data_IF_765693124412
#
_entry.id   IF_765693124412
#
_cell.length_a   1.000
_cell.length_b   1.000
_cell.length_c   1.000
_cell.angle_alpha   90.00
_cell.angle_beta   90.00
_cell.angle_gamma   90.00
#
_symmetry.space_group_name_H-M   'P 1'
#
loop_
_entity.id
_entity.type
_entity.pdbx_description
1 polymer ?
#
# COMPACT_ATOMS: atom_id res chain seq x y z
N UNK A 1 6.53 6.97 -6.15
CA UNK A 1 6.93 5.07 -6.62
C UNK A 1 6.70 4.53 -7.39
N UNK A 2 7.53 3.82 -7.99
CA UNK A 2 7.12 3.29 -8.91
C UNK A 2 7.53 2.19 -9.46
N UNK A 3 6.66 0.32 -9.43
CA UNK A 3 6.83 -0.94 -9.55
C UNK A 3 6.72 -1.76 -10.17
N UNK A 4 7.51 -2.80 -10.92
CA UNK A 4 7.09 -3.50 -12.22
C UNK A 4 7.23 -4.64 -11.45
N UNK A 5 6.03 -5.59 -12.42
CA UNK A 5 5.73 -6.95 -12.23
C UNK A 5 5.97 -7.61 -13.50
N UNK A 6 6.64 -8.74 -13.69
CA UNK A 6 6.30 -9.57 -15.11
C UNK A 6 6.40 -11.24 -14.71
N UNK A 7 6.15 -11.70 -15.47
CA UNK A 7 6.73 -12.70 -16.19
C UNK A 7 5.89 -13.49 -16.47
N UNK A 8 5.69 -14.22 -17.55
CA UNK A 8 4.96 -15.59 -18.31
C UNK A 8 6.80 -16.26 -18.66
N UNK A 9 6.62 -17.19 -17.98
CA UNK A 9 7.30 -18.46 -18.43
C UNK A 9 7.18 -19.41 -19.50
N UNK A 10 6.88 -19.77 -20.58
CA UNK A 10 6.72 -20.41 -21.37
C UNK A 10 7.28 -21.60 -22.15
N UNK A 11 6.92 -22.95 -21.78
CA UNK A 11 7.51 -23.94 -22.81
C UNK A 11 9.20 -23.86 -23.19
N UNK A 12 9.85 -23.04 -22.87
CA UNK A 12 10.85 -22.45 -23.22
C UNK A 12 11.06 -21.65 -24.35
N UNK A 13 10.26 -20.48 -24.04
CA UNK A 13 10.00 -19.37 -24.49
C UNK A 13 9.98 -18.59 -22.98
N UNK A 14 11.21 -17.79 -22.67
CA UNK A 14 10.92 -16.89 -21.32
C UNK A 14 10.52 -15.55 -22.33
N UNK A 15 9.25 -15.05 -22.73
CA UNK A 15 8.41 -14.54 -22.65
C UNK A 15 8.52 -13.24 -20.97
N UNK A 16 9.34 -11.84 -20.81
CA UNK A 16 9.02 -11.11 -19.59
C UNK A 16 8.52 -10.15 -20.17
N UNK A 17 7.33 -10.09 -19.59
CA UNK A 17 6.71 -8.84 -19.69
C UNK A 17 6.95 -7.84 -18.55
N UNK A 18 6.67 -6.65 -18.64
CA UNK A 18 7.39 -5.68 -18.04
C UNK A 18 5.57 -4.70 -17.61
N UNK A 19 4.99 -4.98 -16.71
CA UNK A 19 4.01 -3.76 -16.78
C UNK A 19 4.55 -2.80 -15.20
N UNK A 20 4.43 -1.97 -16.06
CA UNK A 20 4.98 0.03 -15.06
C UNK A 20 3.51 0.46 -14.82
N UNK A 21 3.28 1.22 -13.62
CA UNK A 21 2.40 1.84 -13.34
C UNK A 21 2.72 3.09 -12.45
N UNK A 22 2.53 3.60 -13.03
CA UNK A 22 3.63 5.54 -12.76
C UNK A 22 2.19 5.83 -11.90
N UNK A 23 2.51 6.86 -10.89
CA UNK A 23 2.38 7.57 -9.65
C UNK A 23 0.88 7.96 -10.43
N UNK A 24 0.86 8.91 -11.62
CA UNK A 24 -0.09 9.25 -12.36
C UNK A 24 -1.18 8.41 -12.85
N UNK A 25 -1.06 6.95 -12.84
CA UNK A 25 -1.53 6.30 -13.64
C UNK A 25 -2.65 5.01 -12.38
N UNK A 26 -1.95 5.76 -11.53
CA UNK A 26 -2.83 4.91 -10.12
C UNK A 26 -3.73 5.53 -9.87
N UNK A 27 -5.13 5.07 -9.27
CA UNK A 27 -6.41 5.07 -8.56
C UNK A 27 -5.45 6.44 -7.57
N UNK A 28 -6.36 7.36 -7.23
CA UNK A 28 -6.29 8.70 -6.02
C UNK A 28 -7.51 8.35 -5.12
N UNK A 29 -7.47 8.58 -3.80
CA UNK A 29 -8.28 9.08 -2.61
C UNK A 29 -7.61 10.24 -2.61
N UNK A 30 -8.62 11.49 -1.90
CA UNK A 30 -7.82 12.50 -1.65
C UNK A 30 -9.18 12.99 -0.83
N UNK A 31 -8.85 13.59 0.06
CA UNK A 31 -9.66 14.13 1.74
C UNK A 31 -9.25 15.16 1.76
N UNK A 32 -9.18 15.98 3.03
CA UNK A 32 -8.68 17.03 3.63
C UNK A 32 -7.22 16.87 4.26
N UNK A 33 -7.03 15.53 4.75
CA UNK A 33 -5.76 14.80 5.63
C UNK A 33 -5.27 13.82 4.86
N UNK A 34 -5.87 13.72 3.85
CA UNK A 34 -5.27 12.07 2.87
C UNK A 34 -5.50 12.32 1.47
N UNK A 35 -3.79 11.99 0.95
CA UNK A 35 -3.92 11.43 -0.59
C UNK A 35 -2.97 10.94 -0.71
N UNK A 36 -4.08 9.58 -1.25
CA UNK A 36 -3.83 7.90 -1.08
C UNK A 36 -3.50 7.66 -2.73
N UNK A 37 -2.53 7.05 -2.80
CA UNK A 37 -2.70 6.20 -4.37
C UNK A 37 -2.49 4.79 -4.65
N UNK A 38 -3.21 4.25 -5.24
CA UNK A 38 -3.16 2.58 -4.86
C UNK A 38 -3.23 1.74 -6.27
N UNK A 39 -1.67 0.99 -6.08
CA UNK A 39 -1.48 0.09 -6.55
C UNK A 39 -2.53 -0.91 -7.51
N UNK A 40 -3.55 -1.33 -6.48
CA UNK A 40 -4.31 -2.40 -6.80
C UNK A 40 -5.72 -1.68 -6.35
N UNK A 41 -6.41 -2.02 -6.70
CA UNK A 41 -8.08 -2.21 -6.29
C UNK A 41 -8.11 -1.51 -4.98
N UNK A 42 -8.89 -0.75 -4.39
CA UNK A 42 -9.03 -0.05 -3.37
C UNK A 42 -10.41 0.40 -2.74
N UNK A 43 -11.08 0.56 -1.91
CA UNK A 43 -12.06 1.04 -1.85
C UNK A 43 -13.38 0.80 -3.17
N UNK A 44 -13.74 1.90 -3.65
CA UNK A 44 -14.37 2.34 -4.48
C UNK A 44 -13.67 2.16 -5.91
N UNK A 45 -12.29 2.44 -6.10
CA UNK A 45 -11.24 1.93 -6.80
C UNK A 45 -11.29 0.63 -7.41
N UNK A 46 -11.85 0.41 -8.41
CA UNK A 46 -12.27 -0.75 -8.75
C UNK A 46 -11.62 -1.05 -10.66
N UNK A 47 -10.78 -2.10 -10.75
CA UNK A 47 -10.70 -1.94 -11.93
C UNK A 47 -10.42 -3.21 -12.41
N UNK A 48 -11.32 -4.06 -13.82
CA UNK A 48 -10.97 -5.53 -13.96
C UNK A 48 -9.41 -5.90 -14.06
N UNK A 49 -9.32 -6.82 -12.92
CA UNK A 49 -7.63 -7.60 -13.26
C UNK A 49 -6.92 -6.82 -12.81
N UNK A 50 -7.30 -6.03 -11.63
CA UNK A 50 -6.21 -5.02 -10.84
C UNK A 50 -6.39 -5.53 -9.60
N UNK A 51 -6.50 -6.47 -9.22
CA UNK A 51 -6.95 -7.20 -7.52
C UNK A 51 -5.46 -7.53 -6.90
N UNK A 52 -4.38 -7.31 -7.31
CA UNK A 52 -3.38 -7.50 -6.79
C UNK A 52 -2.11 -8.70 -7.59
N UNK A 53 -0.77 -8.61 -7.06
CA UNK A 53 -0.10 -9.68 -7.60
C UNK A 53 0.33 -10.61 -6.64
N UNK A 54 0.29 -11.73 -6.91
CA UNK A 54 0.60 -12.71 -5.84
C UNK A 54 -0.20 -12.40 -4.66
N UNK A 55 0.15 -12.88 -3.46
CA UNK A 55 -0.46 -12.61 -2.27
C UNK A 55 -0.15 -11.05 -1.47
N UNK A 56 -0.08 -10.25 -2.51
CA UNK A 56 -0.03 -8.69 -2.64
C UNK A 56 -1.18 -8.21 -2.97
N UNK A 57 -1.77 -7.32 -2.27
CA UNK A 57 -3.46 -7.01 -2.73
C UNK A 57 -3.32 -5.61 -2.76
N UNK A 58 -2.57 -4.89 -1.65
CA UNK A 58 -2.76 -3.78 -0.76
C UNK A 58 -1.39 -3.04 -1.30
N UNK A 59 -0.95 -2.02 -2.20
CA UNK A 59 -0.47 -1.54 -2.01
C UNK A 59 -0.33 0.62 -2.37
N UNK A 60 -0.10 0.92 -1.22
CA UNK A 60 -0.36 2.43 -1.30
C UNK A 60 0.06 2.90 -0.87
N UNK A 61 0.56 4.40 -1.65
CA UNK A 61 1.79 5.33 -1.26
C UNK A 61 0.82 6.91 -1.00
N UNK A 62 0.81 6.62 0.93
CA UNK A 62 -0.29 7.77 1.43
C UNK A 62 0.84 8.85 1.70
N UNK A 63 0.00 10.05 1.55
CA UNK A 63 0.36 11.10 2.10
C UNK A 63 -0.45 12.03 3.00
N UNK A 64 0.19 11.71 4.51
CA UNK A 64 -1.29 12.07 5.31
C UNK A 64 -0.70 13.41 6.12
N UNK A 65 -2.12 14.69 6.60
CA UNK A 65 -1.62 15.62 6.87
C UNK A 65 -1.26 15.59 8.49
N UNK A 66 -0.75 16.38 8.73
CA UNK A 66 -0.41 16.60 10.58
C UNK A 66 -1.65 16.76 11.07
N UNK A 67 -1.88 15.75 12.14
CA UNK A 67 -3.17 15.99 12.89
C UNK A 67 -4.44 14.74 12.06
N UNK A 68 -4.32 14.57 10.53
CA UNK A 68 -4.50 13.51 9.94
C UNK A 68 -4.69 12.09 10.44
N UNK A 69 -5.52 11.23 10.36
CA UNK A 69 -5.46 9.74 10.96
C UNK A 69 -6.68 8.76 10.16
N UNK A 70 -6.13 7.64 9.99
CA UNK A 70 -6.93 6.93 9.89
C UNK A 70 -8.24 6.18 11.59
N UNK A 71 -9.02 6.23 11.67
CA UNK A 71 -9.83 5.53 12.71
C UNK A 71 -9.76 4.57 12.70
N UNK A 72 -9.93 3.39 13.38
CA UNK A 72 -9.89 2.42 14.29
C UNK A 72 -10.86 1.59 13.17
N UNK A 73 -10.02 0.65 12.66
CA UNK A 73 -10.51 -0.25 11.80
C UNK A 73 -9.95 -1.57 11.73
N UNK A 74 -10.49 -3.04 11.47
CA UNK A 74 -9.96 -4.31 11.56
C UNK A 74 -9.39 -4.49 10.10
N UNK A 75 -8.38 -5.35 10.55
CA UNK A 75 -8.28 -5.87 9.80
C UNK A 75 -8.29 -7.17 10.05
N UNK A 76 -8.23 -8.24 9.11
CA UNK A 76 -8.57 -9.90 9.18
C UNK A 76 -7.53 -10.84 8.21
N UNK A 77 -6.95 -11.69 8.70
CA UNK A 77 -5.64 -12.50 7.69
C UNK A 77 -5.22 -11.42 6.57
N UNK A 78 -4.29 -10.62 7.44
CA UNK A 78 -3.39 -9.81 7.09
C UNK A 78 -1.88 -9.65 7.44
N UNK A 79 -1.30 -9.44 6.61
CA UNK A 79 0.19 -9.07 6.70
C UNK A 79 0.58 -7.76 6.35
N UNK A 80 0.77 -6.48 7.22
CA UNK A 80 0.75 -5.42 7.24
C UNK A 80 2.08 -5.07 7.08
N UNK A 81 2.81 -4.46 5.92
CA UNK A 81 3.90 -3.23 6.53
C UNK A 81 4.00 -2.53 6.12
N UNK A 82 4.18 -1.33 7.22
CA UNK A 82 4.27 -0.03 7.06
C UNK A 82 5.74 0.18 7.17
N UNK A 83 6.16 1.51 5.57
CA UNK A 83 7.19 2.19 5.72
C UNK A 83 7.44 3.43 5.66
N UNK A 84 8.01 4.58 6.71
CA UNK A 84 7.69 5.85 6.41
C UNK A 84 9.00 6.25 5.54
N UNK A 85 9.08 7.09 4.57
CA UNK A 85 9.65 7.89 3.70
C UNK A 85 9.72 8.95 4.43
N UNK A 86 8.71 10.03 4.85
CA UNK A 86 9.12 11.36 5.43
C UNK A 86 8.17 11.44 6.68
N UNK A 87 8.53 12.15 7.58
CA UNK A 87 7.97 12.70 8.81
C UNK A 87 7.59 11.80 9.41
N UNK A 88 6.85 11.54 10.73
CA UNK A 88 6.58 10.68 11.51
C UNK A 88 4.44 9.92 11.66
N UNK A 89 5.12 8.85 11.92
CA UNK A 89 3.56 8.24 11.99
C UNK A 89 3.56 7.90 13.86
N UNK A 90 2.36 8.27 13.98
CA UNK A 90 1.85 7.60 15.53
C UNK A 90 0.86 6.36 15.52
N UNK A 91 1.15 5.63 15.71
CA UNK A 91 0.38 4.15 15.76
C UNK A 91 -0.10 3.49 17.57
N UNK A 92 -1.18 3.21 17.39
CA UNK A 92 -1.54 1.95 18.57
C UNK A 92 -1.99 1.22 17.90
N UNK A 93 -2.14 0.19 19.13
CA UNK A 93 -2.23 -1.11 18.74
C UNK A 93 -3.67 -1.24 19.25
N UNK A 94 -4.19 -2.21 19.22
CA UNK A 94 -5.92 -2.91 20.13
C UNK A 94 -5.65 -3.44 21.42
N UNK A 95 -4.31 -3.45 21.50
CA UNK A 95 -3.89 -3.52 23.55
C UNK A 95 -3.53 -2.00 23.81
N UNK A 96 -3.61 -1.02 23.43
CA UNK A 96 -3.33 0.26 23.75
C UNK A 96 -1.90 0.75 23.94
N UNK A 97 -0.93 -0.22 23.25
CA UNK A 97 0.56 -0.14 22.79
C UNK A 97 0.70 1.31 21.84
N UNK A 98 1.63 2.25 21.87
CA UNK A 98 1.36 3.15 21.57
C UNK A 98 3.00 3.30 20.96
N UNK A 99 3.37 3.68 19.82
CA UNK A 99 4.37 3.85 18.93
C UNK A 99 4.49 4.92 18.01
N UNK A 100 6.13 5.47 17.79
CA UNK A 100 6.11 6.62 16.56
C UNK A 100 6.85 5.99 15.72
N UNK A 101 6.19 6.18 14.20
CA UNK A 101 7.46 5.37 13.29
C UNK A 101 8.01 6.75 12.05
N UNK A 102 9.46 6.65 11.76
CA UNK A 102 9.69 7.62 11.73
C UNK A 102 11.06 6.79 10.24
N UNK A 103 11.32 7.57 9.14
CA UNK A 103 12.23 7.19 8.26
C UNK A 103 12.82 6.29 8.85
N UNK A 104 13.46 5.39 7.78
CA UNK A 104 14.41 4.29 8.20
C UNK A 104 13.71 3.26 8.87
N UNK A 105 12.70 2.97 9.60
CA UNK A 105 12.01 1.86 10.56
C UNK A 105 10.88 1.21 9.75
N UNK A 106 10.48 0.14 9.87
CA UNK A 106 9.15 -0.58 8.94
C UNK A 106 8.47 -1.24 10.55
N UNK A 107 7.36 -0.67 10.19
CA UNK A 107 6.57 -1.68 11.36
C UNK A 107 5.90 -2.74 10.20
N UNK A 108 5.86 -4.04 11.27
CA UNK A 108 4.97 -5.02 10.47
C UNK A 108 4.18 -5.54 11.65
N UNK A 109 3.01 -5.76 11.01
CA UNK A 109 1.57 -6.02 11.87
C UNK A 109 0.94 -7.49 11.24
N UNK A 110 0.75 -7.96 12.26
CA UNK A 110 0.07 -9.67 11.54
C UNK A 110 -1.09 -8.82 12.07
N UNK A 111 -2.43 -9.70 11.16
CA UNK A 111 -3.73 -9.64 11.54
C UNK A 111 -4.62 -10.56 11.47
#
# INVERSE_FOLDING_TARGET
MQWGTSAACDKGDTMTTTDIRRANDRARTRTDWLDSKHSFNFGDHLQPGNDGHGTLVVFNDDRVAGGGGFGVHGHRDMEIVTWVLKGRLAHQDSEGNTGELYPGLAQRMSA
#
